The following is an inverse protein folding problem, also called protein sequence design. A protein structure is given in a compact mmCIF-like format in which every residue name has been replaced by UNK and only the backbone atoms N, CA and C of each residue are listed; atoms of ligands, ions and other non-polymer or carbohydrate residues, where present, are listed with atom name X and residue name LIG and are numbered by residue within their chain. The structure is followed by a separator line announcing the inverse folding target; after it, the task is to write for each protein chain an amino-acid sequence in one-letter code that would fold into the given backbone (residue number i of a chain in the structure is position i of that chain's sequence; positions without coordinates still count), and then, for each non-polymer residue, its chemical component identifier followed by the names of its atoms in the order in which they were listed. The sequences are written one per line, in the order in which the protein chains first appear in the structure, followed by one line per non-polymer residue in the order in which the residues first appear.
data_IF_707610129455
#
_entry.id   IF_707610129455
#
_cell.length_a   1.000
_cell.length_b   1.000
_cell.length_c   1.000
_cell.angle_alpha   90.00
_cell.angle_beta   90.00
_cell.angle_gamma   90.00
#
_symmetry.space_group_name_H-M   'P 1'
#
loop_
_entity.id
_entity.type
_entity.pdbx_description
1 polymer ?
#
# COMPACT_ATOMS: atom_id res chain seq x y z
N UNK A 1 -34.43 22.22 21.31
CA UNK A 1 -33.74 21.02 20.27
C UNK A 1 -32.25 22.41 20.30
N UNK A 2 -31.70 21.97 21.67
CA UNK A 2 -30.22 22.35 22.16
C UNK A 2 -29.73 21.52 21.81
N UNK A 3 -28.26 21.23 20.52
CA UNK A 3 -27.77 20.36 20.58
C UNK A 3 -26.40 21.16 20.42
N UNK A 4 -26.59 20.90 21.79
CA UNK A 4 -25.10 21.31 22.32
C UNK A 4 -23.58 20.24 21.83
N UNK A 5 -22.61 21.45 21.24
CA UNK A 5 -21.85 21.04 20.81
C UNK A 5 -20.70 20.38 22.14
N UNK A 6 -20.54 19.21 21.87
CA UNK A 6 -19.94 18.48 22.12
C UNK A 6 -18.48 17.78 21.89
N UNK A 7 -17.77 19.29 21.76
CA UNK A 7 -16.46 19.45 21.80
C UNK A 7 -15.99 18.05 22.78
N UNK A 8 -16.06 17.48 21.47
CA UNK A 8 -14.85 15.96 22.12
C UNK A 8 -13.72 17.04 22.49
N UNK A 9 -13.25 16.80 23.71
CA UNK A 9 -11.97 17.22 24.31
C UNK A 9 -11.34 16.36 24.16
N UNK A 10 -10.79 16.17 22.79
CA UNK A 10 -9.62 15.12 21.91
C UNK A 10 -8.42 15.74 23.13
N UNK A 11 -7.54 14.63 24.26
CA UNK A 11 -6.53 15.12 24.74
C UNK A 11 -5.34 15.17 23.36
N UNK A 12 -5.22 16.18 23.28
CA UNK A 12 -4.05 16.52 22.34
C UNK A 12 -3.13 16.37 22.78
N UNK A 13 -2.39 14.87 22.37
CA UNK A 13 -1.18 14.24 22.70
C UNK A 13 0.02 15.47 21.43
N UNK A 14 0.14 16.20 21.65
CA UNK A 14 0.54 17.27 21.19
C UNK A 14 2.08 16.76 21.41
N UNK A 15 2.49 15.76 20.52
CA UNK A 15 3.47 15.11 20.08
C UNK A 15 4.63 16.44 19.97
N UNK A 16 5.66 16.87 20.37
CA UNK A 16 6.71 17.63 20.18
C UNK A 16 8.38 17.49 19.61
N UNK A 17 6.97 17.02 18.33
CA UNK A 17 8.42 17.06 17.14
C UNK A 17 8.75 18.48 16.53
N UNK A 18 9.81 18.42 16.65
CA UNK A 18 10.52 19.78 15.87
C UNK A 18 10.38 20.05 14.31
N UNK A 19 9.76 20.81 13.33
CA UNK A 19 9.26 20.45 12.03
C UNK A 19 10.13 20.03 11.06
N UNK A 20 11.75 20.03 11.65
CA UNK A 20 12.56 19.15 10.82
C UNK A 20 11.83 17.43 11.11
N UNK A 21 11.90 16.96 12.24
CA UNK A 21 11.77 15.63 13.13
C UNK A 21 10.92 15.16 11.85
N UNK A 22 9.61 15.75 11.83
CA UNK A 22 8.52 15.50 10.96
C UNK A 22 8.47 15.60 9.36
N UNK A 23 9.38 16.43 8.53
CA UNK A 23 9.71 16.45 7.37
C UNK A 23 10.27 14.96 7.32
N UNK A 24 11.27 15.00 7.76
CA UNK A 24 12.57 13.17 7.95
C UNK A 24 11.82 11.67 7.98
N UNK A 25 10.47 12.34 9.34
CA UNK A 25 9.77 10.99 8.94
C UNK A 25 8.83 10.62 7.70
N UNK A 26 8.43 11.79 7.31
CA UNK A 26 7.92 11.69 6.19
C UNK A 26 8.59 11.33 5.19
N UNK A 27 9.66 11.79 5.17
CA UNK A 27 10.50 11.33 3.81
C UNK A 27 11.05 10.05 3.54
N UNK A 28 11.41 9.23 4.99
CA UNK A 28 12.13 8.08 5.41
C UNK A 28 11.19 6.90 4.95
N UNK A 29 9.67 7.68 5.58
CA UNK A 29 8.88 6.73 5.44
C UNK A 29 7.96 6.58 3.69
N UNK A 30 8.26 7.51 3.07
CA UNK A 30 8.26 7.48 1.38
C UNK A 30 8.97 6.54 0.83
N UNK A 31 10.02 6.73 1.43
CA UNK A 31 11.46 6.05 0.44
C UNK A 31 11.12 4.48 0.73
N UNK A 32 10.66 4.59 1.91
CA UNK A 32 10.58 2.70 2.42
C UNK A 32 9.84 2.13 1.94
N UNK A 33 8.74 3.04 1.28
CA UNK A 33 7.36 2.63 0.94
C UNK A 33 7.30 2.47 -0.43
N UNK A 34 8.14 3.20 -1.18
CA UNK A 34 8.85 3.26 -2.21
C UNK A 34 9.37 2.05 -2.45
N UNK A 35 10.47 1.39 -2.04
CA UNK A 35 11.42 0.01 -1.70
C UNK A 35 10.75 -1.06 -1.46
N UNK A 36 9.41 -1.32 -0.87
CA UNK A 36 8.69 -2.29 -0.72
C UNK A 36 7.81 -2.41 -1.74
N UNK A 37 7.26 -1.24 -2.33
CA UNK A 37 6.59 -1.23 -3.51
C UNK A 37 7.05 -1.96 -5.02
N UNK A 38 8.12 -1.39 -5.12
CA UNK A 38 9.10 -1.39 -6.11
C UNK A 38 9.36 -3.03 -5.84
N UNK A 39 10.39 -3.69 -4.65
CA UNK A 39 10.54 -5.07 -4.75
C UNK A 39 9.68 -6.28 -4.53
N UNK A 40 8.25 -5.55 -4.21
CA UNK A 40 7.03 -6.52 -4.62
C UNK A 40 6.68 -6.32 -6.15
N UNK A 41 7.17 -5.25 -6.89
CA UNK A 41 6.51 -5.49 -8.42
C UNK A 41 7.76 -6.32 -9.25
N UNK A 42 9.27 -5.99 -8.62
CA UNK A 42 9.97 -6.82 -9.03
C UNK A 42 10.73 -8.36 -8.67
N UNK A 43 9.57 -8.63 -7.96
CA UNK A 43 9.50 -10.42 -7.15
C UNK A 43 7.85 -10.46 -8.00
N UNK A 44 7.29 -10.00 -8.51
CA UNK A 44 6.07 -10.45 -9.78
C UNK A 44 6.47 -10.70 -10.85
N UNK A 45 6.88 -9.75 -11.28
CA UNK A 45 7.66 -10.10 -12.80
C UNK A 45 8.79 -10.94 -12.93
N UNK A 46 9.77 -11.07 -12.23
CA UNK A 46 10.48 -12.44 -11.85
C UNK A 46 9.63 -13.51 -11.84
N UNK A 47 8.57 -13.44 -11.17
CA UNK A 47 7.93 -14.99 -10.68
C UNK A 47 7.41 -15.63 -11.40
N UNK A 48 7.73 -15.61 -13.00
CA UNK A 48 7.04 -16.37 -14.04
C UNK A 48 7.52 -18.02 -13.82
N UNK A 49 6.72 -18.70 -13.45
CA UNK A 49 7.13 -20.41 -13.68
C UNK A 49 5.92 -21.10 -14.53
N UNK A 50 6.77 -21.54 -15.45
CA UNK A 50 5.60 -22.93 -16.70
C UNK A 50 5.83 -23.56 -15.80
N UNK A 51 4.48 -24.65 -15.66
CA UNK A 51 4.29 -25.49 -14.78
C UNK A 51 2.92 -26.34 -16.10
N UNK A 52 3.68 -28.27 -15.94
CA UNK A 52 2.98 -28.75 -16.82
C UNK A 52 2.21 -29.39 -16.34
N UNK A 53 1.12 -29.26 -16.57
CA UNK A 53 -0.53 -29.96 -15.70
C UNK A 53 -1.28 -30.70 -17.08
N UNK A 54 -1.59 -31.90 -17.08
CA UNK A 54 -2.33 -32.49 -18.16
C UNK A 54 -2.03 -32.60 -19.65
N UNK A 55 0.06 -32.78 -19.20
CA UNK A 55 0.18 -32.74 -20.86
C UNK A 55 -0.12 -31.67 -21.94
N UNK A 56 -0.35 -30.53 -20.85
CA UNK A 56 -0.35 -28.89 -21.86
C UNK A 56 0.50 -28.12 -20.51
N UNK A 57 1.48 -27.20 -21.31
CA UNK A 57 2.21 -26.48 -20.88
C UNK A 57 1.42 -24.87 -20.40
N UNK A 58 0.84 -24.97 -18.89
CA UNK A 58 0.77 -24.06 -18.49
C UNK A 58 1.67 -22.90 -17.60
N UNK A 59 1.80 -22.29 -18.62
CA UNK A 59 2.56 -20.61 -17.87
C UNK A 59 1.82 -19.81 -17.15
N UNK A 60 1.88 -20.27 -15.38
CA UNK A 60 1.42 -19.34 -14.72
C UNK A 60 2.15 -18.29 -13.88
N UNK A 61 1.49 -16.67 -14.45
CA UNK A 61 2.25 -15.69 -14.73
C UNK A 61 1.25 -15.06 -13.72
N UNK A 62 1.73 -13.84 -13.07
CA UNK A 62 0.95 -12.84 -12.12
C UNK A 62 -0.36 -12.72 -12.78
N UNK A 63 -0.39 -12.60 -14.11
CA UNK A 63 -1.41 -12.08 -15.46
C UNK A 63 -2.88 -13.41 -15.21
N UNK A 64 -2.65 -14.48 -14.80
CA UNK A 64 -3.44 -15.87 -14.51
C UNK A 64 -4.76 -15.11 -13.37
N UNK A 65 -4.48 -14.92 -12.81
CA UNK A 65 -5.75 -14.56 -11.50
C UNK A 65 -6.09 -12.21 -11.74
N UNK A 66 -7.11 -12.34 -11.83
CA UNK A 66 -7.32 -10.57 -12.01
C UNK A 66 -6.83 -10.14 -9.98
N UNK A 67 -6.86 -10.70 -8.94
CA UNK A 67 -6.16 -10.31 -7.73
C UNK A 67 -4.71 -10.00 -7.72
N UNK A 68 -3.83 -10.91 -8.32
CA UNK A 68 -2.50 -10.99 -8.94
C UNK A 68 -1.84 -9.51 -9.60
N UNK A 69 -2.92 -9.34 -10.93
CA UNK A 69 -2.79 -8.10 -11.85
C UNK A 69 -3.34 -7.03 -11.02
N UNK A 70 -4.13 -6.90 -10.07
CA UNK A 70 -4.74 -5.67 -9.27
C UNK A 70 -3.49 -5.44 -8.53
N UNK A 71 -3.17 -6.11 -7.61
CA UNK A 71 -1.72 -6.04 -6.53
C UNK A 71 -0.96 -5.35 -7.39
N UNK A 72 -0.46 -5.97 -8.61
CA UNK A 72 1.00 -5.47 -9.21
C UNK A 72 0.15 -4.42 -9.72
N UNK A 73 -0.74 -4.25 -10.27
CA UNK A 73 -1.24 -2.55 -10.89
C UNK A 73 -0.95 -1.52 -9.86
N UNK A 74 -1.54 -1.92 -8.42
CA UNK A 74 -2.01 -0.99 -7.33
C UNK A 74 -0.21 -0.72 -7.05
N UNK A 75 0.66 -1.50 -6.53
CA UNK A 75 2.04 -1.36 -6.54
C UNK A 75 2.54 -0.40 -7.87
N UNK A 76 2.63 -0.65 -9.08
CA UNK A 76 3.01 0.22 -10.05
C UNK A 76 2.40 1.62 -9.99
N UNK A 77 1.23 1.73 -9.50
CA UNK A 77 0.32 3.16 -9.19
C UNK A 77 0.98 3.84 -8.21
N UNK A 78 1.33 2.86 -6.86
CA UNK A 78 1.99 3.39 -6.17
C UNK A 78 3.10 4.11 -5.92
N UNK A 79 3.68 3.19 -6.94
CA UNK A 79 5.58 3.91 -7.30
C UNK A 79 5.15 5.47 -8.26
N UNK A 80 4.21 5.25 -9.05
CA UNK A 80 4.02 6.39 -10.10
C UNK A 80 3.71 7.91 -9.06
N UNK A 81 2.77 7.70 -8.25
CA UNK A 81 1.78 8.29 -6.96
C UNK A 81 3.34 8.88 -6.12
N UNK A 82 3.97 7.64 -5.99
CA UNK A 82 5.31 8.41 -4.89
C UNK A 82 5.98 9.39 -5.68
N UNK A 83 6.43 8.99 -6.74
CA UNK A 83 7.10 9.93 -7.25
C UNK A 83 6.76 11.23 -7.45
N UNK A 84 5.48 11.26 -7.88
CA UNK A 84 4.81 12.65 -8.16
C UNK A 84 4.52 13.29 -7.03
N UNK A 85 4.51 12.74 -6.02
CA UNK A 85 4.85 13.66 -4.29
C UNK A 85 5.81 13.95 -3.99
N UNK A 86 6.99 13.01 -4.71
CA UNK A 86 7.94 14.08 -4.19
C UNK A 86 8.58 15.10 -4.79
N UNK A 87 8.05 15.32 -6.28
CA UNK A 87 7.99 16.18 -7.13
C UNK A 87 7.18 17.36 -6.72
N UNK A 88 6.27 17.22 -6.05
CA UNK A 88 5.32 18.24 -5.42
C UNK A 88 6.06 18.44 -4.28
N UNK A 89 6.54 17.88 -3.53
CA UNK A 89 7.26 18.54 -2.07
C UNK A 89 8.40 19.40 -2.64
N UNK A 90 9.16 18.62 -3.62
CA UNK A 90 10.12 19.96 -4.17
C UNK A 90 9.70 21.03 -4.47
N UNK A 91 8.61 21.23 -5.49
CA UNK A 91 7.73 22.25 -5.98
C UNK A 91 7.62 23.09 -4.73
N UNK A 92 7.01 22.77 -3.53
CA UNK A 92 6.46 23.20 -2.38
C UNK A 92 7.71 24.25 -1.88
N UNK A 93 8.59 23.85 -1.66
CA UNK A 93 9.82 24.14 -1.15
C UNK A 93 9.57 25.95 -0.74
N UNK A 94 8.70 26.32 -2.15
CA UNK A 94 8.69 27.71 -2.32
C UNK A 94 7.72 28.65 -1.89
N UNK A 95 6.67 27.77 -1.07
CA UNK A 95 5.25 28.79 -0.41
C UNK A 95 4.24 28.11 0.12
N UNK A 96 4.46 28.68 1.36
CA UNK A 96 3.44 27.73 2.48
C UNK A 96 2.12 27.73 2.84
N UNK A 97 0.89 27.36 2.15
CA UNK A 97 0.05 27.06 2.16
C UNK A 97 -0.53 25.98 2.74
N UNK A 98 -2.04 26.09 3.40
CA UNK A 98 -2.67 24.97 4.50
C UNK A 98 -3.40 24.34 3.11
N UNK A 99 -3.56 24.36 2.25
CA UNK A 99 -4.40 23.58 0.83
C UNK A 99 -3.22 22.01 0.45
N UNK A 100 -1.71 22.68 0.95
CA UNK A 100 -0.62 21.80 -0.05
C UNK A 100 -0.84 21.07 1.16
N UNK A 101 -1.10 21.03 2.74
CA UNK A 101 -0.42 19.80 3.32
C UNK A 101 -2.01 18.94 3.56
N UNK A 102 -2.83 19.45 2.88
CA UNK A 102 -4.48 18.99 2.98
C UNK A 102 -4.28 17.91 1.34
N UNK A 103 -3.73 18.44 0.56
CA UNK A 103 -3.02 17.48 -0.65
C UNK A 103 -2.40 16.48 -0.57
N UNK A 104 -1.61 16.50 0.39
CA UNK A 104 -0.70 15.67 0.59
C UNK A 104 -1.19 14.42 1.23
N UNK A 105 -1.95 14.61 2.42
CA UNK A 105 -3.08 13.98 3.29
C UNK A 105 -3.73 13.46 2.49
N UNK A 106 -4.29 13.83 1.27
CA UNK A 106 -5.39 13.20 0.25
C UNK A 106 -4.73 12.17 -0.37
N UNK A 107 -3.52 12.55 -0.63
CA UNK A 107 -2.69 11.76 -1.32
C UNK A 107 -2.47 10.56 -1.06
N UNK A 108 -1.49 10.68 0.06
CA UNK A 108 -1.33 9.70 0.85
C UNK A 108 -2.37 8.27 1.62
N UNK A 109 -3.67 9.32 1.33
CA UNK A 109 -4.68 7.97 1.62
C UNK A 109 -5.26 7.32 0.98
N UNK A 110 -5.63 8.23 -0.24
CA UNK A 110 -5.71 7.43 -1.78
C UNK A 110 -4.64 6.16 -2.12
N UNK A 111 -3.65 6.78 -1.76
CA UNK A 111 -2.78 5.62 -2.17
C UNK A 111 -2.37 4.19 -0.65
N UNK A 112 -2.69 4.40 0.14
CA UNK A 112 -2.70 3.57 1.37
C UNK A 112 -4.29 2.50 0.94
N UNK A 113 -5.47 3.28 0.45
CA UNK A 113 -6.65 2.06 0.41
C UNK A 113 -6.34 1.76 -0.94
N UNK A 114 -5.47 2.35 -2.27
CA UNK A 114 -5.38 1.13 -3.15
C UNK A 114 -4.25 0.24 -2.65
N UNK A 115 -3.56 0.32 -2.30
CA UNK A 115 -2.50 -0.76 -1.62
C UNK A 115 -3.38 -1.86 -0.80
N UNK A 116 -4.38 -1.19 0.27
CA UNK A 116 -4.95 -2.64 0.78
C UNK A 116 -5.93 -2.72 0.22
N UNK A 117 -6.53 -2.21 -0.72
CA UNK A 117 -7.61 -3.18 -1.37
C UNK A 117 -6.98 -4.26 -2.45
N UNK A 118 -5.85 -4.16 -3.09
CA UNK A 118 -4.86 -5.20 -3.68
C UNK A 118 -4.60 -6.28 -2.71
N UNK A 119 -3.90 -5.75 -1.63
CA UNK A 119 -3.68 -6.88 -0.62
C UNK A 119 -4.74 -7.21 -0.22
N UNK A 120 -5.99 -7.10 0.13
CA UNK A 120 -6.71 -7.76 0.65
C UNK A 120 -7.52 -8.85 -0.93
N UNK A 121 -7.68 -8.34 -1.30
CA UNK A 121 -7.93 -9.26 -3.20
C UNK A 121 -6.84 -10.35 -3.24
N UNK A 122 -5.45 -10.52 -3.31
CA UNK A 122 -4.40 -11.31 -3.13
C UNK A 122 -4.89 -12.15 -2.20
N UNK A 123 -4.84 -11.75 -0.80
CA UNK A 123 -4.84 -12.52 0.32
C UNK A 123 -6.13 -13.41 0.28
N UNK A 124 -6.97 -13.13 -0.34
CA UNK A 124 -8.44 -14.14 -0.77
C UNK A 124 -7.65 -15.39 -1.96
N UNK A 125 -6.91 -14.53 -2.83
CA UNK A 125 -7.30 -15.86 -3.81
C UNK A 125 -5.87 -16.48 -3.60
N UNK A 126 -4.85 -15.88 -2.73
CA UNK A 126 -4.11 -16.42 -2.12
C UNK A 126 -4.13 -17.71 -1.03
N UNK A 127 -4.71 -17.38 -0.18
CA UNK A 127 -5.31 -18.68 0.47
C UNK A 127 -5.76 -19.47 0.00
N UNK A 128 -7.35 -19.50 -1.35
CA UNK A 128 -8.21 -20.03 -1.77
C UNK A 128 -6.56 -20.94 -2.98
N UNK A 129 -5.59 -20.50 -3.57
CA UNK A 129 -4.55 -20.86 -4.04
C UNK A 129 -3.74 -21.77 -3.24
N UNK A 130 -3.62 -21.81 -2.21
CA UNK A 130 -2.61 -22.25 -0.84
C UNK A 130 -3.28 -23.68 -0.56
N UNK A 131 -5.27 -23.20 0.20
CA UNK A 131 -5.49 -24.32 0.47
C UNK A 131 -6.09 -25.32 0.05
N UNK A 132 -7.13 -24.58 -1.29
CA UNK A 132 -7.88 -25.55 -2.20
C UNK A 132 -9.35 -24.71 -1.27
N UNK A 133 -10.38 -25.41 -1.95
CA UNK A 133 -12.02 -25.58 -1.40
C UNK A 133 -12.29 -26.39 -2.06
N UNK A 134 -12.49 -27.61 -1.50
CA UNK A 134 -12.61 -28.83 -1.59
C UNK A 134 -14.82 -28.81 -2.31
N UNK A 135 -15.40 -27.56 -1.22
CA UNK A 135 -16.95 -27.54 -1.83
C UNK A 135 -17.32 -26.79 -3.02
N UNK A 136 -16.28 -26.17 -3.23
CA UNK A 136 -16.45 -25.37 -4.43
C UNK A 136 -15.51 -26.04 -5.78
N UNK A 137 -15.30 -27.22 -5.42
CA UNK A 137 -14.32 -28.13 -6.70
C UNK A 137 -12.97 -26.95 -7.09
N UNK A 138 -12.56 -26.26 -6.32
CA UNK A 138 -10.84 -25.92 -5.99
C UNK A 138 -9.70 -26.40 -5.34
N UNK A 139 -8.77 -26.89 -6.13
CA UNK A 139 -7.43 -27.70 -6.16
C UNK A 139 -6.96 -26.56 -5.53
N UNK A 140 -6.12 -26.89 -4.64
CA UNK A 140 -4.50 -26.13 -4.29
C UNK A 140 -3.77 -25.73 -5.68
N UNK A 141 -3.32 -24.86 -5.76
CA UNK A 141 -2.52 -24.25 -7.20
C UNK A 141 -1.15 -24.21 -6.52
N UNK A 142 -0.97 -23.73 -5.52
CA UNK A 142 0.49 -23.91 -4.84
C UNK A 142 1.39 -25.06 -4.80
N UNK A 143 0.71 -26.38 -4.99
CA UNK A 143 0.96 -27.75 -4.43
C UNK A 143 1.86 -27.75 -6.31
N UNK A 144 1.33 -27.39 -7.46
CA UNK A 144 1.84 -27.87 -8.64
C UNK A 144 2.82 -26.55 -8.69
N UNK A 145 3.12 -25.41 -8.32
CA UNK A 145 3.63 -23.91 -8.56
C UNK A 145 4.43 -23.60 -7.31
N UNK A 146 5.37 -24.21 -6.87
CA UNK A 146 5.52 -23.84 -5.18
C UNK A 146 6.69 -22.68 -5.24
N UNK A 147 7.04 -22.70 -6.51
CA UNK A 147 8.31 -21.50 -6.49
C UNK A 147 7.25 -19.66 -6.86
N UNK A 148 6.37 -19.75 -7.46
CA UNK A 148 5.43 -18.70 -8.06
C UNK A 148 4.93 -18.56 -6.50
N UNK A 149 4.21 -19.52 -5.66
CA UNK A 149 3.33 -18.98 -4.86
C UNK A 149 4.34 -18.26 -3.20
N UNK A 150 5.17 -19.27 -3.38
CA UNK A 150 6.50 -18.64 -2.78
C UNK A 150 6.65 -17.19 -2.65
N UNK A 151 7.14 -16.76 -4.07
CA UNK A 151 7.89 -15.51 -4.20
C UNK A 151 6.12 -14.80 -4.15
N UNK A 152 5.25 -14.94 -4.78
CA UNK A 152 3.70 -13.91 -4.15
C UNK A 152 3.42 -14.13 -3.09
N UNK A 153 3.95 -14.61 -2.11
CA UNK A 153 3.54 -14.85 -0.77
C UNK A 153 4.85 -13.23 -0.60
N UNK A 154 5.98 -13.95 -0.46
CA UNK A 154 6.70 -12.53 -0.42
C UNK A 154 6.45 -11.05 -0.75
N UNK A 155 6.02 -10.97 -2.16
CA UNK A 155 5.71 -9.76 -2.77
C UNK A 155 4.43 -9.36 -1.79
N UNK A 156 3.41 -10.21 -1.28
CA UNK A 156 2.38 -9.41 -0.87
C UNK A 156 2.61 -9.16 0.17
N UNK A 157 2.93 -9.66 1.22
CA UNK A 157 3.97 -9.29 2.17
C UNK A 157 4.80 -8.02 2.32
N UNK A 158 5.63 -7.92 1.31
CA UNK A 158 6.27 -6.55 0.83
C UNK A 158 5.23 -5.22 0.65
N UNK A 159 4.16 -5.85 0.11
CA UNK A 159 2.95 -4.91 -0.15
C UNK A 159 2.10 -4.29 1.25
N UNK A 160 2.04 -5.50 1.97
CA UNK A 160 1.62 -5.07 3.17
C UNK A 160 2.41 -4.09 4.08
N UNK A 161 3.77 -4.30 4.00
CA UNK A 161 4.57 -3.30 4.61
C UNK A 161 4.77 -1.84 3.72
N UNK A 162 4.75 -1.40 2.86
CA UNK A 162 4.22 -0.47 1.79
C UNK A 162 2.98 0.28 2.68
N UNK A 163 2.00 -0.42 2.72
CA UNK A 163 0.40 -0.27 3.07
C UNK A 163 0.92 0.49 4.55
N UNK A 164 1.60 -0.02 5.92
CA UNK A 164 1.47 0.18 6.89
C UNK A 164 2.48 1.67 6.67
N UNK A 165 3.86 1.71 5.92
CA UNK A 165 4.41 3.19 5.56
C UNK A 165 3.47 4.28 4.92
N UNK A 166 2.37 3.95 4.41
CA UNK A 166 1.59 5.00 4.07
C UNK A 166 0.28 5.14 5.23
N UNK A 167 -0.07 4.10 6.05
CA UNK A 167 -0.60 4.20 7.00
C UNK A 167 -0.41 5.19 8.10
N UNK A 168 1.20 5.12 8.10
CA UNK A 168 2.05 5.92 9.10
C UNK A 168 1.55 7.44 8.67
N UNK A 169 2.23 7.63 7.23
CA UNK A 169 2.25 9.11 6.74
C UNK A 169 1.14 9.52 6.76
N UNK A 170 -0.68 9.02 6.70
CA UNK A 170 -1.66 9.71 6.67
C UNK A 170 -2.10 9.88 8.35
N UNK A 171 -1.41 9.23 9.36
CA UNK A 171 -1.43 8.91 10.38
C UNK A 171 -0.67 10.30 11.40
N UNK A 172 0.73 10.63 10.57
CA UNK A 172 1.57 12.19 10.20
C UNK A 172 0.71 13.17 10.08
N UNK A 173 0.49 13.05 8.91
CA UNK A 173 0.17 14.02 8.09
C UNK A 173 -1.62 14.86 8.64
N UNK A 174 -2.14 14.15 9.73
CA UNK A 174 -3.38 14.44 9.98
C UNK A 174 -3.25 14.50 11.23
N UNK A 175 -2.23 14.12 12.06
CA UNK A 175 -2.10 15.18 12.94
C UNK A 175 -1.57 16.12 12.79
N UNK A 176 -0.23 16.82 11.85
CA UNK A 176 -0.24 17.94 11.23
C UNK A 176 -1.13 19.09 10.71
N UNK A 177 -1.94 18.25 10.14
CA UNK A 177 -3.59 19.76 9.92
C UNK A 177 -4.60 19.57 11.12
N UNK A 178 -4.48 18.81 12.26
CA UNK A 178 -5.15 19.06 13.65
C UNK A 178 -4.67 19.66 14.05
N UNK A 179 -3.43 19.90 14.08
CA UNK A 179 -2.68 20.98 15.44
C UNK A 179 -2.39 22.39 14.55
N UNK A 180 -2.55 22.58 13.79
CA UNK A 180 -2.45 23.55 12.61
C UNK A 180 -3.78 24.41 12.88
N UNK A 181 -4.88 23.58 12.56
CA UNK A 181 -6.71 24.05 13.10
C UNK A 181 -6.86 24.11 14.19
N UNK A 182 -5.94 24.14 15.45
CA UNK A 182 -6.20 24.29 16.49
C UNK A 182 -5.61 25.46 17.35
N UNK A 183 -4.90 26.01 16.12
CA UNK A 183 -3.93 27.37 16.21
C UNK A 183 -4.54 28.60 15.52
#
# INVERSE_FOLDING_TARGET
MAVETAAAKYSSSSWPWSNKRFFVAQITLRILATAFSLAAVSLMITGTQTVLVFLVQMKVTYSSSSAWRFLFGANIVTCILSVLSLIFVCLISLSASHMKYFLLFLHDMVTMVLLISGCAAASAIGYVGKYGELKMGWGAVCGFAPKFCNRSTISLVLSYLAFLCYMGLTILSAHKLLSRATE
#
